data_IF_142785558437
#
_entry.id   IF_142785558437
#
_cell.length_a   1.000
_cell.length_b   1.000
_cell.length_c   1.000
_cell.angle_alpha   90.00
_cell.angle_beta   90.00
_cell.angle_gamma   90.00
#
_symmetry.space_group_name_H-M   'P 1'
#
loop_
_entity.id
_entity.type
_entity.pdbx_description
1 polymer ?
#
# COMPACT_ATOMS: atom_id res chain seq x y z
N UNK A 1 12.89 -0.67 -4.14
CA UNK A 1 12.49 0.06 -2.57
C UNK A 1 10.81 0.32 -2.90
N UNK A 2 10.12 -0.53 -2.01
CA UNK A 2 8.71 0.07 -2.11
C UNK A 2 8.09 1.55 -2.31
N UNK A 3 8.55 2.53 -1.93
CA UNK A 3 7.70 3.77 -1.89
C UNK A 3 8.61 4.31 -3.23
N UNK A 4 9.76 3.99 -3.60
CA UNK A 4 10.35 4.35 -5.05
C UNK A 4 9.79 3.86 -6.33
N UNK A 5 9.71 2.40 -5.90
CA UNK A 5 9.14 1.58 -7.65
C UNK A 5 7.50 2.49 -7.35
N UNK A 6 6.54 2.48 -6.20
CA UNK A 6 5.41 2.91 -6.14
C UNK A 6 4.94 4.41 -7.25
N UNK A 7 5.75 5.39 -6.44
CA UNK A 7 6.12 6.60 -7.57
C UNK A 7 6.02 6.64 -9.17
N UNK A 8 7.18 5.36 -9.78
CA UNK A 8 7.48 5.44 -10.67
C UNK A 8 5.98 4.38 -11.08
N UNK A 9 5.44 3.48 -10.73
CA UNK A 9 4.10 3.17 -11.00
C UNK A 9 3.25 4.11 -11.12
N UNK A 10 2.72 4.76 -10.22
CA UNK A 10 2.12 5.84 -10.01
C UNK A 10 1.86 6.62 -11.19
N UNK A 11 2.93 6.91 -11.72
CA UNK A 11 3.22 8.12 -13.03
C UNK A 11 2.71 7.26 -14.16
N UNK A 12 3.44 5.89 -14.25
CA UNK A 12 3.20 5.40 -15.57
C UNK A 12 1.57 5.19 -15.95
N UNK A 13 1.20 4.88 -14.81
CA UNK A 13 -0.49 4.57 -14.43
C UNK A 13 -1.15 5.64 -15.08
N UNK A 14 -0.80 6.58 -14.71
CA UNK A 14 -1.18 8.92 -15.14
C UNK A 14 -1.30 8.16 -16.08
N UNK A 15 -0.23 7.92 -16.98
CA UNK A 15 0.45 7.96 -18.27
C UNK A 15 -0.65 7.43 -19.27
N UNK A 16 -1.32 6.37 -18.46
CA UNK A 16 -2.07 5.29 -19.35
C UNK A 16 -1.33 3.87 -19.78
N UNK A 17 -0.26 3.63 -18.94
CA UNK A 17 0.44 2.54 -19.41
C UNK A 17 -0.21 1.68 -18.55
N UNK A 18 -0.45 0.08 -18.96
CA UNK A 18 -0.90 -0.88 -18.52
C UNK A 18 0.08 -1.45 -17.67
N UNK A 19 0.02 -1.70 -16.26
CA UNK A 19 1.84 -2.37 -15.56
C UNK A 19 0.65 -3.51 -14.85
N UNK A 20 1.69 -4.46 -15.05
CA UNK A 20 1.27 -5.93 -14.00
C UNK A 20 2.80 -5.96 -13.08
N UNK A 21 2.65 -6.25 -11.78
CA UNK A 21 4.07 -6.45 -10.88
C UNK A 21 3.26 -7.59 -10.17
N UNK A 22 4.28 -8.66 -10.26
CA UNK A 22 4.39 -10.08 -9.49
C UNK A 22 5.48 -10.21 -8.61
N UNK A 23 5.38 -11.13 -7.82
CA UNK A 23 6.29 -11.48 -6.69
C UNK A 23 6.64 -10.41 -5.53
N UNK A 24 5.21 -9.52 -5.17
CA UNK A 24 5.41 -8.31 -4.12
C UNK A 24 5.76 -9.02 -3.16
N UNK A 25 5.88 -9.98 -2.29
CA UNK A 25 6.63 -10.58 -1.72
C UNK A 25 7.95 -10.34 -1.16
N UNK A 26 9.08 -9.94 -2.30
CA UNK A 26 10.14 -9.71 -2.09
C UNK A 26 10.90 -8.30 -2.36
N UNK A 27 9.69 -7.41 -2.37
CA UNK A 27 10.23 -5.94 -2.16
C UNK A 27 10.05 -5.53 -0.88
N UNK A 28 11.66 -5.08 -1.33
CA UNK A 28 12.14 -4.51 0.15
C UNK A 28 11.59 -3.16 0.97
N UNK A 29 11.56 -2.65 1.84
CA UNK A 29 11.40 -1.71 2.39
C UNK A 29 12.62 -1.30 3.31
N UNK A 30 13.39 -0.01 3.65
CA UNK A 30 13.74 0.20 4.06
C UNK A 30 13.88 0.35 5.83
N UNK A 31 15.03 0.17 6.37
CA UNK A 31 14.70 0.15 7.98
C UNK A 31 14.60 -1.34 8.37
N UNK A 32 15.00 -1.73 9.73
CA UNK A 32 14.54 -2.88 10.49
C UNK A 32 13.37 -3.33 10.47
N UNK A 33 13.19 -4.97 10.79
CA UNK A 33 12.29 -5.35 10.62
C UNK A 33 11.09 -5.44 11.74
N UNK A 34 11.92 -4.91 13.02
CA UNK A 34 10.85 -4.29 14.20
C UNK A 34 10.05 -3.17 13.68
N UNK A 35 10.90 -1.97 13.21
CA UNK A 35 10.29 -1.04 13.19
C UNK A 35 9.53 -0.73 11.81
N UNK A 36 9.49 -1.70 11.01
CA UNK A 36 8.03 -1.97 9.88
C UNK A 36 7.12 -2.17 10.50
N UNK A 37 7.44 -3.52 11.42
CA UNK A 37 6.03 -4.15 11.71
C UNK A 37 5.49 -3.42 12.71
N UNK A 38 6.43 -2.26 13.76
CA UNK A 38 5.57 -1.69 14.56
C UNK A 38 4.45 -0.81 13.67
N UNK A 39 5.37 0.10 12.51
CA UNK A 39 4.39 0.78 11.27
C UNK A 39 3.19 0.04 11.05
N UNK A 40 3.35 -1.40 10.47
CA UNK A 40 1.98 -1.92 10.14
C UNK A 40 1.30 -2.38 11.30
N UNK A 41 1.45 -2.55 12.53
CA UNK A 41 0.58 -2.72 13.46
C UNK A 41 -0.09 -1.37 13.88
N UNK A 42 0.73 -0.16 14.00
CA UNK A 42 0.01 1.34 14.48
C UNK A 42 -1.47 0.76 13.41
N UNK A 43 -1.06 0.85 12.11
CA UNK A 43 -1.73 1.28 10.86
C UNK A 43 -2.96 0.35 11.03
N UNK A 44 -2.99 -0.89 11.42
CA UNK A 44 -3.98 -1.85 11.78
C UNK A 44 -4.82 -1.99 12.94
N UNK A 45 -4.51 -0.83 13.86
CA UNK A 45 -5.43 -0.14 14.88
C UNK A 45 -6.16 1.12 14.45
N UNK A 46 -5.82 1.30 13.19
CA UNK A 46 -7.20 2.25 12.71
C UNK A 46 -7.96 1.71 12.09
N UNK A 47 -9.58 1.56 12.78
CA UNK A 47 -10.59 1.35 12.71
C UNK A 47 -11.68 2.17 12.85
N UNK A 48 -13.08 2.06 12.02
CA UNK A 48 -14.46 3.19 12.43
C UNK A 48 -14.30 2.67 13.97
N UNK A 49 -15.23 3.82 14.69
CA UNK A 49 -15.65 3.16 15.80
C UNK A 49 -16.96 2.80 16.03
N UNK A 50 -17.21 3.61 15.40
CA UNK A 50 -19.07 3.28 15.69
C UNK A 50 -19.59 2.09 14.50
N UNK A 51 -19.12 1.56 13.16
CA UNK A 51 -18.99 -0.05 12.94
C UNK A 51 -17.63 -0.33 12.21
N UNK A 52 -16.95 -0.92 12.55
CA UNK A 52 -16.20 -1.11 11.91
C UNK A 52 -15.69 -1.71 10.54
N UNK A 53 -17.29 -2.40 10.44
CA UNK A 53 -17.05 -2.87 8.89
C UNK A 53 -17.40 -2.12 7.67
N UNK A 54 -17.83 -0.88 7.79
CA UNK A 54 -17.88 0.27 6.90
C UNK A 54 -16.44 1.07 6.93
N UNK A 55 -15.83 0.92 7.74
CA UNK A 55 -14.63 1.22 7.81
C UNK A 55 -13.45 1.47 6.86
N UNK A 56 -11.93 1.50 7.35
CA UNK A 56 -10.83 0.93 6.59
C UNK A 56 -10.72 -0.78 6.27
N UNK A 57 -10.78 -1.51 5.41
CA UNK A 57 -10.39 -2.09 4.73
C UNK A 57 -9.38 -2.62 4.85
N UNK A 58 -8.48 -3.96 5.81
CA UNK A 58 -6.98 -4.07 6.20
C UNK A 58 -6.88 -5.61 5.46
N UNK A 59 -5.69 -5.33 4.17
CA UNK A 59 -5.60 -6.33 3.55
C UNK A 59 -4.01 -7.08 4.19
N UNK A 60 -3.28 -7.68 4.42
CA UNK A 60 -2.06 -7.94 5.03
C UNK A 60 -1.77 -8.71 3.93
N UNK A 61 -1.85 -9.24 2.79
CA UNK A 61 -1.20 -9.57 2.10
C UNK A 61 -0.23 -8.94 1.09
N UNK A 62 1.25 -8.99 0.68
CA UNK A 62 2.16 -7.76 -0.03
C UNK A 62 1.59 -7.25 -0.91
N UNK A 63 0.64 -7.79 -1.88
CA UNK A 63 0.55 -7.24 -3.33
C UNK A 63 -0.70 -6.35 -2.71
N UNK A 64 -1.48 -6.37 -1.62
CA UNK A 64 -2.53 -5.97 -1.16
C UNK A 64 -2.10 -4.13 -0.68
N UNK A 65 -0.73 -4.11 0.08
CA UNK A 65 0.28 -3.65 0.54
C UNK A 65 0.36 -2.66 -0.80
N UNK A 66 0.67 -3.18 -1.51
CA UNK A 66 1.63 -2.28 -2.58
C UNK A 66 0.35 -1.50 -3.60
N UNK A 67 -0.67 -2.16 -3.87
CA UNK A 67 -2.04 -1.46 -4.46
C UNK A 67 -2.64 -0.54 -3.45
N UNK A 68 -2.30 -0.40 -2.13
CA UNK A 68 -3.02 0.69 -1.29
C UNK A 68 -1.99 1.92 -1.49
N UNK A 69 -0.87 1.52 -1.30
CA UNK A 69 0.48 2.55 -1.57
C UNK A 69 0.17 3.57 -2.85
N UNK A 70 0.29 2.63 -4.12
CA UNK A 70 0.01 2.78 -5.24
C UNK A 70 -1.33 3.99 -5.43
N UNK A 71 -2.28 3.44 -4.87
CA UNK A 71 -3.58 4.11 -4.73
C UNK A 71 -3.89 5.24 -4.09
N UNK A 72 -3.22 5.52 -3.01
CA UNK A 72 -2.38 6.55 -2.14
C UNK A 72 -2.08 7.45 -3.05
N UNK A 73 -1.05 7.34 -3.93
CA UNK A 73 -0.44 8.24 -5.28
C UNK A 73 -0.78 8.82 -6.03
N UNK A 74 -2.61 8.23 -6.39
CA UNK A 74 -3.02 8.12 -7.72
C UNK A 74 -4.42 9.12 -7.08
N UNK A 75 -4.91 9.93 -7.90
CA UNK A 75 -6.19 11.10 -7.30
C UNK A 75 -7.62 10.21 -8.32
N UNK A 76 -7.53 8.62 -6.80
CA UNK A 76 -8.78 7.58 -7.07
C UNK A 76 -10.01 7.99 -6.70
N UNK A 77 -10.41 9.28 -6.24
CA UNK A 77 -12.16 9.55 -5.57
C UNK A 77 -12.14 10.80 -6.38
N UNK A 78 -12.96 10.68 -7.37
CA UNK A 78 -13.38 11.98 -7.73
C UNK A 78 -14.31 13.09 -7.28
#
# INVERSE_FOLDING_TARGET
MLGRLDSILAKELLNGQKVVVVRCEEICMWGGLVRQKMKHMRFLRKRMNTKPSHGLILFPAPANILWRTIRGMIPHKE
#
